data_IF_880231998205
#
_entry.id   IF_880231998205
#
_cell.length_a   1.000
_cell.length_b   1.000
_cell.length_c   1.000
_cell.angle_alpha   90.00
_cell.angle_beta   90.00
_cell.angle_gamma   90.00
#
_symmetry.space_group_name_H-M   'P 1'
#
loop_
_entity.id
_entity.type
_entity.pdbx_description
1 polymer ?
#
# COMPACT_ATOMS: atom_id res chain seq x y z
N UNK A 1 -54.75 -23.19 5.01
CA UNK A 1 -53.10 -22.68 5.33
C UNK A 1 -52.48 -24.18 5.22
N UNK A 2 -51.84 -23.51 3.78
CA UNK A 2 -50.52 -24.40 3.69
C UNK A 2 -49.20 -24.68 4.25
N UNK A 3 -49.00 -26.09 4.33
CA UNK A 3 -47.87 -26.55 5.36
C UNK A 3 -46.83 -26.02 4.68
N UNK A 4 -46.01 -25.24 5.65
CA UNK A 4 -44.39 -24.77 4.70
C UNK A 4 -43.57 -25.84 5.03
N UNK A 5 -43.51 -26.36 3.80
CA UNK A 5 -42.20 -27.46 3.69
C UNK A 5 -40.52 -26.62 4.69
N UNK A 6 -40.53 -27.32 5.51
CA UNK A 6 -39.03 -27.24 6.29
C UNK A 6 -37.71 -27.82 5.26
N UNK A 7 -36.56 -27.19 4.51
CA UNK A 7 -35.72 -27.94 3.78
C UNK A 7 -35.37 -28.94 4.57
N UNK A 8 -34.73 -30.14 3.88
CA UNK A 8 -34.16 -30.97 4.54
C UNK A 8 -32.65 -30.74 4.80
N UNK A 9 -32.04 -31.69 5.71
CA UNK A 9 -30.69 -31.77 6.47
C UNK A 9 -29.57 -31.67 5.00
N UNK A 10 -30.17 -32.51 4.04
CA UNK A 10 -29.60 -32.95 2.66
C UNK A 10 -29.72 -31.65 1.52
N UNK A 11 -30.63 -31.27 1.38
CA UNK A 11 -30.97 -29.86 0.99
C UNK A 11 -29.82 -28.74 1.29
N UNK A 12 -29.83 -28.76 2.39
CA UNK A 12 -28.57 -27.53 2.86
C UNK A 12 -27.41 -28.25 2.99
N UNK A 13 -26.64 -29.49 3.08
CA UNK A 13 -25.30 -30.25 3.13
C UNK A 13 -24.96 -29.93 1.27
N UNK A 14 -26.43 -30.06 0.53
CA UNK A 14 -26.03 -29.86 -0.88
C UNK A 14 -25.86 -28.41 -1.05
N UNK A 15 -27.12 -27.43 -1.18
CA UNK A 15 -26.48 -25.74 -1.11
C UNK A 15 -24.94 -25.59 -0.69
N UNK A 16 -24.77 -25.92 0.27
CA UNK A 16 -22.94 -25.67 1.16
C UNK A 16 -21.97 -26.21 0.07
N UNK A 17 -21.66 -27.35 -0.68
CA UNK A 17 -21.56 -28.03 -1.25
C UNK A 17 -21.36 -27.23 -2.95
N UNK A 18 -22.29 -26.62 -3.55
CA UNK A 18 -22.22 -25.63 -4.64
C UNK A 18 -21.73 -24.52 -4.30
N UNK A 19 -21.94 -23.89 -3.03
CA UNK A 19 -21.34 -23.11 -2.19
C UNK A 19 -19.53 -22.95 -2.48
N UNK A 20 -19.40 -24.31 -1.63
CA UNK A 20 -18.04 -24.17 -1.77
C UNK A 20 -17.76 -24.37 -3.30
N UNK A 21 -17.99 -25.04 -4.23
CA UNK A 21 -17.83 -25.58 -5.28
C UNK A 21 -17.51 -23.91 -6.09
N UNK A 22 -18.46 -23.19 -6.54
CA UNK A 22 -18.80 -21.75 -7.07
C UNK A 22 -17.91 -20.73 -5.98
N UNK A 23 -17.04 -20.69 -5.24
CA UNK A 23 -15.66 -20.06 -4.10
C UNK A 23 -14.36 -20.97 -5.14
N UNK A 24 -14.58 -22.04 -4.58
CA UNK A 24 -13.14 -22.65 -5.55
C UNK A 24 -13.12 -21.83 -6.99
N UNK A 25 -14.37 -21.70 -7.46
CA UNK A 25 -13.87 -21.64 -8.95
C UNK A 25 -13.68 -20.42 -8.95
N UNK A 26 -14.64 -19.05 -8.16
CA UNK A 26 -14.07 -17.83 -7.79
C UNK A 26 -12.56 -17.50 -7.75
N UNK A 27 -12.30 -18.61 -6.83
CA UNK A 27 -10.35 -18.37 -6.22
C UNK A 27 -9.78 -18.96 -7.73
N UNK A 28 -10.08 -19.67 -8.24
CA UNK A 28 -9.23 -20.12 -9.34
C UNK A 28 -8.71 -19.42 -10.37
N UNK A 29 -10.22 -18.65 -10.78
CA UNK A 29 -10.51 -17.53 -11.79
C UNK A 29 -9.52 -16.53 -11.39
N UNK A 30 -9.69 -15.86 -10.43
CA UNK A 30 -8.52 -14.59 -9.57
C UNK A 30 -7.31 -15.45 -9.63
N UNK A 31 -6.95 -16.19 -9.54
CA UNK A 31 -5.26 -16.74 -9.40
C UNK A 31 -5.20 -16.95 -10.67
N UNK A 32 -5.63 -17.29 -11.95
CA UNK A 32 -5.30 -17.07 -13.32
C UNK A 32 -5.58 -16.06 -13.70
N UNK A 33 -6.17 -14.85 -13.07
CA UNK A 33 -6.34 -13.39 -13.46
C UNK A 33 -4.73 -13.07 -13.36
N UNK A 34 -4.25 -12.89 -11.57
CA UNK A 34 -2.88 -12.65 -11.41
C UNK A 34 -1.79 -13.38 -11.74
N UNK A 35 -1.99 -14.38 -12.03
CA UNK A 35 -0.54 -14.97 -12.81
C UNK A 35 -0.24 -14.16 -14.42
N UNK A 36 -1.85 -14.16 -15.27
CA UNK A 36 -1.63 -13.33 -16.37
C UNK A 36 -1.35 -12.25 -15.99
N UNK A 37 -1.58 -11.01 -15.27
CA UNK A 37 -1.15 -9.91 -14.86
C UNK A 37 0.46 -9.65 -14.47
N UNK A 38 0.74 -11.01 -13.21
CA UNK A 38 2.31 -11.23 -13.13
C UNK A 38 2.73 -11.12 -14.82
N UNK A 39 3.06 -12.27 -15.66
CA UNK A 39 3.39 -12.59 -16.49
C UNK A 39 3.43 -11.51 -17.50
N UNK A 40 2.27 -10.22 -17.74
CA UNK A 40 2.39 -9.25 -18.34
C UNK A 40 3.31 -8.30 -17.88
N UNK A 41 3.31 -7.95 -16.45
CA UNK A 41 4.55 -7.38 -15.97
C UNK A 41 5.87 -7.10 -16.05
N UNK A 42 6.30 -8.65 -15.77
CA UNK A 42 7.43 -9.58 -16.23
C UNK A 42 8.06 -9.17 -17.38
N UNK A 43 7.11 -9.41 -18.03
CA UNK A 43 7.64 -9.37 -20.19
C UNK A 43 8.00 -7.61 -20.18
N UNK A 44 7.04 -6.50 -19.32
CA UNK A 44 7.24 -5.41 -19.62
C UNK A 44 8.19 -4.87 -18.73
N UNK A 45 8.71 -5.53 -17.71
CA UNK A 45 9.90 -5.23 -17.06
C UNK A 45 11.23 -5.48 -17.82
N UNK A 46 11.67 -6.48 -18.36
CA UNK A 46 12.22 -6.95 -19.48
C UNK A 46 12.60 -6.37 -20.63
N UNK A 47 11.60 -5.67 -21.14
CA UNK A 47 11.56 -4.96 -22.11
C UNK A 47 12.06 -3.97 -21.62
N UNK A 48 11.56 -3.03 -20.56
CA UNK A 48 12.01 -1.93 -20.03
C UNK A 48 13.37 -1.60 -19.34
N UNK A 49 14.70 -2.58 -19.01
CA UNK A 49 15.67 -3.48 -18.91
C UNK A 49 16.43 -3.35 -20.20
N UNK A 50 16.42 -3.75 -20.65
CA UNK A 50 16.48 -4.25 -22.38
C UNK A 50 16.87 -2.99 -23.18
N UNK A 51 15.58 -1.72 -23.23
CA UNK A 51 15.53 -0.23 -23.53
C UNK A 51 16.52 0.36 -22.30
N UNK A 52 16.75 0.52 -21.10
CA UNK A 52 17.61 1.00 -20.15
C UNK A 52 19.09 0.25 -20.83
N UNK A 53 19.45 -0.64 -21.18
CA UNK A 53 20.69 -1.32 -21.63
C UNK A 53 20.90 -0.51 -22.75
N UNK A 54 20.48 -0.64 -23.79
CA UNK A 54 20.58 -0.10 -25.28
C UNK A 54 21.01 1.45 -24.75
N UNK A 55 20.36 1.99 -24.05
CA UNK A 55 20.02 3.82 -23.86
C UNK A 55 21.65 4.33 -22.97
N UNK A 56 21.86 3.47 -21.90
CA UNK A 56 22.95 3.28 -21.57
C UNK A 56 24.57 2.99 -22.35
N UNK A 57 23.81 1.70 -23.09
CA UNK A 57 25.38 1.78 -24.46
C UNK A 57 25.29 2.91 -24.85
N UNK A 58 24.30 3.22 -25.71
CA UNK A 58 24.65 4.83 -26.31
C UNK A 58 25.02 5.75 -25.80
N UNK A 59 24.76 6.07 -24.49
CA UNK A 59 25.02 7.00 -24.01
C UNK A 59 27.29 6.76 -23.73
N UNK A 60 27.13 6.05 -23.26
CA UNK A 60 28.83 5.39 -23.05
C UNK A 60 29.77 5.42 -24.54
N UNK A 61 29.08 5.13 -25.19
CA UNK A 61 29.82 5.80 -27.20
C UNK A 61 29.79 6.96 -26.75
N UNK A 62 29.01 7.46 -27.30
CA UNK A 62 28.96 8.96 -27.00
C UNK A 62 29.50 9.94 -25.73
N UNK A 63 29.64 9.34 -24.84
CA UNK A 63 30.43 10.15 -23.88
C UNK A 63 32.46 9.30 -24.55
N UNK A 64 32.32 8.40 -24.42
CA UNK A 64 33.76 8.33 -25.00
C UNK A 64 34.04 8.90 -26.62
N UNK A 65 33.32 9.46 -27.29
CA UNK A 65 33.86 9.98 -28.29
C UNK A 65 33.67 11.38 -27.89
N UNK A 66 33.37 12.25 -27.02
CA UNK A 66 33.27 13.56 -26.25
C UNK A 66 34.55 13.78 -25.63
N UNK A 67 35.10 12.40 -25.31
CA UNK A 67 36.20 12.22 -24.72
C UNK A 67 36.98 11.96 -25.16
N UNK A 68 37.74 11.49 -26.15
CA UNK A 68 38.18 11.38 -27.32
C UNK A 68 38.65 12.80 -27.52
N UNK A 69 37.23 13.97 -27.97
CA UNK A 69 37.65 14.86 -28.98
C UNK A 69 38.02 16.36 -27.92
N UNK A 70 38.24 16.12 -26.84
CA UNK A 70 38.86 16.63 -25.98
C UNK A 70 40.03 16.55 -26.10
N UNK A 71 41.01 18.23 -26.43
CA UNK A 71 42.04 18.36 -26.25
C UNK A 71 42.58 17.27 -25.09
N UNK A 72 44.09 16.76 -25.08
CA UNK A 72 44.39 16.94 -23.59
C UNK A 72 45.52 18.24 -23.33
N UNK A 73 44.31 19.16 -23.01
CA UNK A 73 44.65 20.30 -22.32
C UNK A 73 45.99 19.79 -21.17
N UNK A 74 47.18 19.58 -21.79
CA UNK A 74 48.34 19.63 -20.72
C UNK A 74 48.17 20.88 -19.88
N UNK A 75 47.92 20.82 -18.31
CA UNK A 75 48.09 21.58 -17.89
C UNK A 75 49.27 22.49 -17.73
N UNK A 76 49.25 23.38 -18.72
CA UNK A 76 50.56 24.31 -18.47
C UNK A 76 51.54 24.78 -17.53
N UNK A 77 52.65 24.54 -17.10
CA UNK A 77 52.74 24.47 -15.52
C UNK A 77 52.83 25.99 -14.96
N UNK A 78 52.50 26.52 -16.00
CA UNK A 78 52.35 27.95 -16.03
C UNK A 78 50.72 28.23 -15.52
N UNK A 79 50.05 27.86 -14.91
CA UNK A 79 48.53 27.99 -14.62
C UNK A 79 48.37 26.99 -13.38
N UNK A 80 49.15 25.90 -12.68
CA UNK A 80 49.07 25.46 -11.68
C UNK A 80 49.08 27.11 -10.63
N UNK A 81 49.93 27.90 -11.06
CA UNK A 81 50.08 28.80 -9.63
C UNK A 81 49.12 29.69 -9.68
N UNK A 82 48.05 30.05 -10.64
CA UNK A 82 46.94 30.94 -10.70
C UNK A 82 45.78 29.84 -9.53
N UNK A 83 45.77 28.89 -9.96
CA UNK A 83 44.73 27.96 -9.27
C UNK A 83 45.42 27.93 -7.74
N UNK A 84 46.51 27.99 -7.04
CA UNK A 84 46.91 28.27 -5.94
C UNK A 84 46.56 29.35 -5.66
N UNK A 85 46.63 30.78 -6.03
CA UNK A 85 46.49 32.01 -5.44
C UNK A 85 44.68 31.90 -4.87
N UNK A 86 43.56 30.84 -5.36
CA UNK A 86 42.43 30.82 -5.07
C UNK A 86 41.91 29.70 -3.80
N UNK A 87 43.14 29.56 -3.59
CA UNK A 87 42.44 28.07 -2.37
C UNK A 87 43.47 28.81 -1.19
N UNK A 88 43.34 29.53 -0.94
CA UNK A 88 44.51 30.31 -0.03
C UNK A 88 43.38 31.12 1.24
N UNK A 89 42.41 31.28 0.72
CA UNK A 89 41.66 32.26 1.56
C UNK A 89 40.12 31.89 1.76
N UNK A 90 39.78 30.77 1.76
CA UNK A 90 38.77 30.04 2.33
C UNK A 90 39.38 28.65 3.24
N UNK A 91 40.17 29.39 4.19
CA UNK A 91 40.29 27.72 5.01
C UNK A 91 39.59 28.01 6.47
N UNK A 92 38.01 27.31 6.24
CA UNK A 92 37.38 27.24 7.78
C UNK A 92 38.09 25.25 8.11
N UNK A 93 37.47 25.42 9.37
CA UNK A 93 38.40 24.40 9.93
C UNK A 93 38.48 23.34 10.39
N UNK A 94 39.76 22.50 10.11
CA UNK A 94 39.57 20.65 10.41
C UNK A 94 38.70 20.82 12.01
N UNK A 95 38.10 20.02 11.62
CA UNK A 95 37.16 19.32 12.68
C UNK A 95 36.04 18.43 11.75
N UNK A 96 36.38 17.30 11.39
CA UNK A 96 35.11 15.90 11.63
C UNK A 96 35.96 14.75 10.85
N UNK A 97 36.74 14.23 11.95
CA UNK A 97 37.56 12.89 11.72
C UNK A 97 36.83 11.98 12.06
N UNK A 98 35.77 11.12 10.94
CA UNK A 98 35.31 9.95 11.29
C UNK A 98 35.57 8.62 9.99
N UNK A 99 36.57 8.23 10.20
CA UNK A 99 36.84 6.79 9.39
C UNK A 99 35.63 6.22 8.41
N UNK A 100 36.54 6.05 7.02
CA UNK A 100 35.88 5.35 6.03
C UNK A 100 37.03 4.13 6.71
N UNK A 101 36.77 3.11 6.82
CA UNK A 101 37.53 1.73 6.63
C UNK A 101 37.31 1.32 5.01
N UNK A 102 38.06 0.36 4.17
CA UNK A 102 37.54 -0.30 3.28
C UNK A 102 37.00 -0.96 3.88
N UNK A 103 35.58 -1.74 3.71
CA UNK A 103 35.31 -3.26 3.55
C UNK A 103 34.89 -3.64 2.45
N UNK A 104 36.02 -4.83 2.16
CA UNK A 104 35.94 -5.69 1.63
C UNK A 104 34.72 -6.91 0.83
N UNK A 105 34.20 -6.59 0.42
CA UNK A 105 33.17 -7.44 0.10
C UNK A 105 33.57 -8.95 -0.64
N UNK A 106 33.64 -9.84 0.15
CA UNK A 106 34.41 -10.86 -0.29
C UNK A 106 32.40 -11.92 -0.23
N UNK A 107 32.69 -12.45 -1.01
CA UNK A 107 31.63 -13.33 -1.14
C UNK A 107 31.53 -14.48 -0.21
N UNK A 108 30.45 -14.84 0.24
CA UNK A 108 29.98 -16.66 0.57
C UNK A 108 28.87 -16.59 0.55
N UNK A 109 27.97 -17.68 0.08
CA UNK A 109 26.75 -18.05 0.33
C UNK A 109 26.62 -19.19 1.29
N UNK A 110 25.70 -19.18 2.02
CA UNK A 110 24.90 -20.21 2.82
C UNK A 110 24.08 -19.70 3.88
N UNK A 111 23.22 -21.12 4.41
CA UNK A 111 21.68 -20.70 4.70
C UNK A 111 21.36 -20.22 5.96
N UNK A 112 20.67 -19.61 6.26
CA UNK A 112 19.99 -19.87 7.64
C UNK A 112 18.87 -20.85 7.85
N UNK A 113 19.91 -21.70 9.09
CA UNK A 113 19.09 -22.66 9.54
C UNK A 113 17.40 -22.51 10.63
N UNK A 114 16.34 -23.17 9.85
CA UNK A 114 15.44 -23.62 10.62
C UNK A 114 15.80 -23.48 12.14
N UNK A 115 15.12 -22.97 13.05
CA UNK A 115 14.98 -23.06 14.67
C UNK A 115 13.08 -23.38 14.53
N UNK A 116 12.85 -24.14 15.32
CA UNK A 116 11.53 -24.55 15.74
C UNK A 116 10.43 -23.26 16.40
N UNK A 117 9.48 -23.03 15.98
CA UNK A 117 8.63 -22.47 16.98
C UNK A 117 7.74 -23.31 17.30
N UNK A 118 8.42 -24.01 18.05
CA UNK A 118 7.28 -24.47 19.52
C UNK A 118 6.76 -23.74 20.52
N UNK A 119 5.55 -23.55 20.49
CA UNK A 119 4.50 -22.48 21.10
C UNK A 119 3.45 -22.28 20.38
N UNK A 120 2.88 -23.26 20.20
CA UNK A 120 1.15 -22.90 20.60
C UNK A 120 0.21 -22.00 19.40
N UNK A 121 0.30 -22.54 18.35
CA UNK A 121 -1.24 -21.55 17.55
C UNK A 121 -2.21 -21.68 17.80
N UNK A 122 -2.78 -21.25 18.01
CA UNK A 122 -4.64 -21.35 18.21
C UNK A 122 -5.99 -20.68 17.76
N UNK A 123 -5.26 -21.59 16.11
CA UNK A 123 -6.40 -21.46 15.02
C UNK A 123 -6.35 -22.89 14.95
N UNK A 124 -7.56 -23.40 16.28
CA UNK A 124 -8.22 -24.96 16.00
C UNK A 124 -9.66 -24.64 16.64
N UNK A 125 -10.82 -23.89 15.37
CA UNK A 125 -11.77 -24.30 15.62
C UNK A 125 -12.58 -24.78 14.07
N UNK A 126 -12.64 -26.00 14.75
CA UNK A 126 -13.77 -26.81 13.72
C UNK A 126 -14.81 -26.56 14.55
N UNK A 127 -15.73 -26.16 13.91
CA UNK A 127 -17.66 -25.89 14.55
C UNK A 127 -18.18 -26.52 15.59
N UNK A 128 -19.28 -25.89 15.82
CA UNK A 128 -20.35 -26.31 16.27
C UNK A 128 -21.72 -25.29 16.50
N UNK A 129 -22.90 -25.33 15.59
CA UNK A 129 -24.18 -25.25 15.91
C UNK A 129 -24.43 -23.82 16.50
N UNK A 130 -25.49 -23.15 16.12
CA UNK A 130 -26.80 -22.43 17.22
C UNK A 130 -27.63 -21.27 15.89
N UNK A 131 -28.72 -21.94 16.34
CA UNK A 131 -30.01 -21.48 15.46
C UNK A 131 -30.03 -20.05 15.51
N UNK A 132 -30.70 -19.37 15.01
CA UNK A 132 -31.75 -18.32 14.66
C UNK A 132 -31.39 -17.76 13.84
N UNK A 133 -32.95 -17.92 12.54
CA UNK A 133 -34.20 -17.64 12.39
C UNK A 133 -34.48 -16.13 11.66
N UNK A 134 -34.09 -15.47 10.82
CA UNK A 134 -35.15 -14.57 10.37
C UNK A 134 -34.63 -13.94 8.65
N UNK A 135 -35.66 -14.53 8.09
CA UNK A 135 -36.21 -14.58 6.86
C UNK A 135 -36.76 -13.24 6.43
N UNK A 136 -37.25 -12.06 5.69
CA UNK A 136 -37.72 -12.42 4.35
C UNK A 136 -37.45 -11.54 3.38
N UNK A 137 -36.97 -12.34 2.08
CA UNK A 137 -37.13 -11.64 1.00
C UNK A 137 -38.65 -11.38 0.26
N UNK A 138 -38.75 -10.76 -1.11
CA UNK A 138 -39.02 -10.59 -2.13
C UNK A 138 -38.57 -10.25 -3.57
N UNK A 139 -38.71 -11.76 -4.00
CA UNK A 139 -38.33 -11.27 -5.83
C UNK A 139 -39.02 -11.28 -6.45
N UNK A 140 -39.38 -11.11 -7.84
CA UNK A 140 -38.21 -11.13 -8.69
C UNK A 140 -38.88 -9.63 -9.82
N UNK A 141 -38.34 -9.47 -10.96
CA UNK A 141 -39.14 -9.39 -12.50
C UNK A 141 -38.05 -9.27 -13.74
N UNK A 142 -38.04 -9.99 -14.48
CA UNK A 142 -37.24 -9.87 -15.85
C UNK A 142 -37.61 -8.66 -16.86
N UNK A 143 -35.97 -8.97 -17.36
CA UNK A 143 -36.53 -7.42 -18.67
C UNK A 143 -35.66 -7.28 -19.28
N UNK A 144 -35.22 -7.58 -20.29
CA UNK A 144 -34.16 -7.45 -21.26
C UNK A 144 -32.91 -6.33 -21.56
N UNK A 145 -32.37 -6.60 -22.55
CA UNK A 145 -30.73 -6.06 -23.36
C UNK A 145 -31.10 -4.36 -23.47
N UNK A 146 -30.08 -3.64 -23.17
CA UNK A 146 -29.53 -3.19 -23.52
C UNK A 146 -28.21 -2.50 -23.47
N UNK A 147 -26.82 -2.72 -23.80
CA UNK A 147 -25.74 -1.77 -23.72
C UNK A 147 -26.37 -0.11 -23.82
N UNK A 148 -25.41 0.76 -22.86
CA UNK A 148 -25.28 1.91 -23.74
C UNK A 148 -23.69 1.82 -23.46
N UNK A 149 -22.94 2.81 -24.31
CA UNK A 149 -21.54 3.31 -24.69
C UNK A 149 -21.36 4.26 -23.15
N UNK A 150 -20.52 4.32 -22.32
CA UNK A 150 -20.05 5.61 -21.21
C UNK A 150 -19.12 6.13 -21.91
N UNK A 151 -19.46 7.71 -22.78
CA UNK A 151 -18.62 8.75 -22.67
C UNK A 151 -17.93 8.83 -21.60
N UNK A 152 -16.60 9.77 -21.45
CA UNK A 152 -15.78 10.12 -20.70
C UNK A 152 -16.84 11.42 -20.48
N UNK A 153 -17.51 11.56 -19.54
CA UNK A 153 -18.09 12.50 -18.77
C UNK A 153 -16.70 13.33 -17.74
N UNK A 154 -16.18 14.06 -17.98
CA UNK A 154 -15.43 15.12 -16.95
C UNK A 154 -16.83 16.13 -16.39
N UNK A 155 -16.72 15.64 -15.17
CA UNK A 155 -17.60 16.50 -13.96
C UNK A 155 -16.64 16.81 -12.94
N UNK A 156 -16.43 18.31 -13.33
CA UNK A 156 -15.56 19.39 -12.44
C UNK A 156 -16.48 19.38 -11.09
N UNK A 157 -16.32 19.34 -10.08
CA UNK A 157 -17.26 19.56 -8.60
C UNK A 157 -17.52 19.09 -7.38
N UNK A 158 -16.44 18.50 -7.03
CA UNK A 158 -16.44 19.07 -5.29
C UNK A 158 -14.97 18.47 -5.05
N UNK A 159 -14.65 18.94 -3.36
CA UNK A 159 -13.59 18.55 -2.78
C UNK A 159 -13.12 17.32 -2.49
N UNK A 160 -12.68 16.62 -3.29
CA UNK A 160 -12.98 15.14 -3.01
C UNK A 160 -11.83 14.51 -1.66
N UNK A 161 -12.83 13.92 -0.93
CA UNK A 161 -12.27 13.33 0.45
C UNK A 161 -10.67 12.91 0.27
N UNK A 162 -10.15 12.15 -0.64
CA UNK A 162 -8.90 12.29 -0.97
C UNK A 162 -7.63 13.48 -0.56
N UNK A 163 -7.88 14.43 -1.08
CA UNK A 163 -7.54 15.62 -0.93
C UNK A 163 -7.11 15.81 1.03
N UNK A 164 -8.16 15.89 1.45
CA UNK A 164 -8.19 15.93 3.05
C UNK A 164 -7.54 14.31 3.27
N UNK A 165 -7.51 13.40 3.07
CA UNK A 165 -7.05 12.53 3.35
C UNK A 165 -5.51 12.23 3.06
N UNK A 166 -4.96 12.73 2.27
CA UNK A 166 -3.82 13.01 1.75
C UNK A 166 -2.91 14.23 2.75
N UNK A 167 -3.73 15.22 2.75
CA UNK A 167 -3.19 16.48 3.82
C UNK A 167 -3.25 15.80 5.55
N UNK A 168 -3.77 14.53 5.84
CA UNK A 168 -4.31 14.16 7.15
C UNK A 168 -2.88 13.37 7.20
N UNK A 169 -2.31 12.71 6.26
CA UNK A 169 -1.28 11.70 6.10
C UNK A 169 0.35 12.10 6.17
N UNK A 170 -0.04 13.28 5.70
CA UNK A 170 1.08 14.33 5.76
C UNK A 170 1.46 14.99 6.33
N UNK A 171 0.49 14.98 7.57
CA UNK A 171 0.44 15.39 9.00
C UNK A 171 0.91 14.85 9.79
N UNK A 172 0.49 13.46 9.69
CA UNK A 172 0.79 12.60 10.69
C UNK A 172 2.60 11.89 11.13
N UNK A 173 2.97 12.17 10.09
CA UNK A 173 4.38 11.67 9.82
C UNK A 173 5.73 12.41 11.24
N UNK A 174 4.93 13.62 11.62
CA UNK A 174 5.92 14.25 12.54
C UNK A 174 5.06 14.38 14.09
N UNK A 175 4.22 13.08 13.95
CA UNK A 175 3.83 12.26 15.44
C UNK A 175 4.23 11.21 16.20
N UNK A 176 3.84 11.30 17.80
CA UNK A 176 4.76 10.39 18.50
C UNK A 176 4.21 9.27 17.81
N UNK A 177 5.06 7.92 17.67
CA UNK A 177 4.89 6.52 17.60
C UNK A 177 4.10 5.82 18.60
N UNK A 178 2.96 5.10 18.16
CA UNK A 178 1.99 4.07 19.03
C UNK A 178 2.50 3.58 20.14
N UNK A 179 1.87 4.01 21.35
CA UNK A 179 2.79 3.77 22.39
C UNK A 179 2.42 1.96 22.83
N UNK A 180 3.49 1.64 23.60
CA UNK A 180 3.17 -0.10 23.85
C UNK A 180 2.10 -0.21 24.21
N UNK A 181 1.10 -1.33 23.73
CA UNK A 181 0.19 -1.67 23.80
C UNK A 181 -1.21 -0.96 23.41
N UNK A 182 -0.96 0.21 22.67
CA UNK A 182 -2.42 0.74 21.91
C UNK A 182 -2.41 0.34 20.36
N UNK A 183 -3.93 0.02 20.03
CA UNK A 183 -4.60 -0.57 19.28
C UNK A 183 -4.44 0.51 18.26
N UNK A 184 -3.85 0.55 16.93
CA UNK A 184 -4.33 1.74 16.08
C UNK A 184 -4.54 0.98 14.86
N UNK A 185 -5.27 1.83 14.07
CA UNK A 185 -5.49 1.39 12.36
C UNK A 185 -5.35 2.60 11.84
N UNK A 186 -4.56 2.14 10.46
CA UNK A 186 -4.03 2.91 9.09
C UNK A 186 -4.87 3.97 8.92
N UNK A 187 -4.77 5.37 8.78
CA UNK A 187 -5.94 5.96 8.80
C UNK A 187 -6.71 5.94 7.22
N UNK A 188 -6.25 5.63 6.46
CA UNK A 188 -6.67 5.18 5.34
C UNK A 188 -8.29 4.42 5.39
N UNK A 189 -8.06 3.53 6.29
CA UNK A 189 -8.55 2.21 6.52
C UNK A 189 -9.63 2.48 7.41
N UNK A 190 -9.15 3.80 8.20
CA UNK A 190 -10.36 4.68 9.48
C UNK A 190 -11.27 5.52 8.48
N UNK A 191 -10.62 6.36 7.76
CA UNK A 191 -11.56 6.42 6.81
C UNK A 191 -12.46 5.84 6.14
N UNK A 192 -12.21 5.08 5.47
CA UNK A 192 -13.42 4.20 4.63
C UNK A 192 -14.43 3.72 5.55
N UNK A 193 -14.09 3.08 6.92
CA UNK A 193 -15.05 2.97 8.03
C UNK A 193 -15.74 3.97 8.13
N UNK A 194 -15.13 5.25 8.57
CA UNK A 194 -16.24 6.36 8.68
C UNK A 194 -16.73 6.19 7.41
N UNK A 195 -16.47 6.57 6.16
CA UNK A 195 -17.36 6.96 5.12
C UNK A 195 -18.68 5.84 4.61
N UNK A 196 -18.44 4.25 5.56
CA UNK A 196 -19.32 3.48 5.20
C UNK A 196 -20.34 4.10 6.07
N UNK A 197 -20.02 4.51 7.64
CA UNK A 197 -20.48 4.11 8.69
C UNK A 197 -21.48 5.85 8.72
N UNK A 198 -21.14 6.86 8.18
CA UNK A 198 -21.34 8.24 8.27
C UNK A 198 -22.73 8.80 7.53
N UNK A 199 -24.16 7.97 8.20
CA UNK A 199 -25.84 8.03 7.35
C UNK A 199 -25.94 9.79 8.22
N UNK A 200 -25.08 9.95 9.53
CA UNK A 200 -25.78 11.42 9.66
C UNK A 200 -24.83 12.35 9.16
N UNK A 201 -23.92 11.70 7.82
CA UNK A 201 -23.31 12.95 7.16
C UNK A 201 -22.54 14.07 7.86
N UNK A 202 -21.38 13.48 8.67
CA UNK A 202 -20.29 14.80 9.24
C UNK A 202 -19.56 14.99 8.19
N UNK A 203 -19.29 16.70 8.16
CA UNK A 203 -18.43 16.83 7.42
C UNK A 203 -16.84 16.45 7.64
N UNK A 204 -16.12 16.57 6.64
CA UNK A 204 -14.75 15.58 7.04
C UNK A 204 -13.94 16.37 7.37
N UNK A 205 -13.99 18.17 7.81
CA UNK A 205 -13.46 18.70 8.45
C UNK A 205 -13.97 18.49 10.02
N UNK A 206 -14.98 17.92 10.44
CA UNK A 206 -15.37 18.07 11.10
C UNK A 206 -14.60 16.20 12.21
N UNK A 207 -15.05 15.03 11.26
CA UNK A 207 -14.09 14.40 11.46
C UNK A 207 -13.15 14.60 11.44
N UNK A 208 -12.12 15.00 10.93
CA UNK A 208 -10.34 15.46 11.09
C UNK A 208 -10.27 15.76 12.15
N UNK A 209 -11.19 17.12 12.91
CA UNK A 209 -11.12 17.69 14.00
C UNK A 209 -10.88 16.35 15.37
N UNK A 210 -11.81 15.88 15.03
CA UNK A 210 -11.74 14.36 15.74
C UNK A 210 -11.38 13.50 16.40
N UNK A 211 -10.26 12.90 14.96
CA UNK A 211 -9.60 12.39 14.71
C UNK A 211 -8.18 12.44 15.04
N UNK A 212 -8.01 14.10 15.55
CA UNK A 212 -6.65 14.94 15.08
C UNK A 212 -5.73 14.10 16.77
N UNK A 213 -6.27 14.44 17.81
CA UNK A 213 -5.78 13.56 19.52
C UNK A 213 -5.81 12.31 19.22
N UNK A 214 -5.98 11.76 18.28
CA UNK A 214 -5.78 10.12 18.07
C UNK A 214 -4.63 9.77 17.03
N UNK A 215 -4.43 10.38 16.18
CA UNK A 215 -3.19 10.70 15.35
C UNK A 215 -1.97 9.75 15.68
N UNK A 216 -1.14 8.90 15.05
CA UNK A 216 -0.05 8.24 15.77
C UNK A 216 0.79 8.00 13.83
N UNK A 217 1.91 8.40 14.45
CA UNK A 217 3.03 7.99 13.02
C UNK A 217 3.32 6.13 13.43
N UNK A 218 3.39 5.98 11.90
CA UNK A 218 3.96 4.30 11.64
C UNK A 218 5.07 4.14 12.70
N UNK A 219 5.01 3.08 12.78
CA UNK A 219 6.02 2.43 13.81
C UNK A 219 7.42 2.71 12.66
N UNK A 220 7.38 2.32 11.26
CA UNK A 220 8.45 2.13 10.21
C UNK A 220 8.19 3.20 9.22
N UNK A 221 9.13 4.03 8.64
CA UNK A 221 8.48 4.32 7.18
C UNK A 221 7.71 4.20 6.38
N UNK A 222 7.57 2.96 6.10
CA UNK A 222 6.62 2.05 5.54
C UNK A 222 5.10 2.26 6.01
N UNK A 223 5.38 2.30 7.44
CA UNK A 223 4.06 1.74 8.31
C UNK A 223 2.85 3.14 8.43
N UNK A 224 2.98 4.15 7.76
CA UNK A 224 2.07 5.35 7.31
C UNK A 224 1.38 6.04 8.67
N UNK A 225 0.46 7.01 8.31
CA UNK A 225 -0.46 7.43 9.35
C UNK A 225 -1.08 6.46 10.21
N UNK A 226 -1.68 6.81 11.37
CA UNK A 226 -2.02 5.82 12.02
C UNK A 226 -3.27 6.09 12.95
N UNK A 227 -4.48 5.74 13.12
CA UNK A 227 -5.05 6.68 14.47
C UNK A 227 -5.33 5.73 15.34
N UNK A 228 -5.62 6.73 16.64
CA UNK A 228 -5.98 5.55 17.74
C UNK A 228 -7.15 4.63 17.70
N UNK A 229 -7.32 3.52 17.74
CA UNK A 229 -8.84 2.54 17.79
C UNK A 229 -9.86 3.42 18.90
N UNK A 230 -9.52 3.14 20.34
CA UNK A 230 -10.43 4.53 21.00
C UNK A 230 -11.07 5.61 20.63
N UNK A 231 -10.46 6.22 20.01
CA UNK A 231 -11.25 7.64 19.36
C UNK A 231 -11.84 6.96 18.45
N UNK A 232 -11.25 6.53 17.19
CA UNK A 232 -11.55 5.86 16.12
C UNK A 232 -13.51 5.17 16.59
N UNK A 233 -13.47 4.65 17.27
CA UNK A 233 -14.94 3.59 17.72
C UNK A 233 -15.47 4.70 18.26
N UNK A 234 -15.22 5.86 18.94
CA UNK A 234 -15.95 6.84 19.96
C UNK A 234 -16.50 7.45 18.65
N UNK A 235 -16.30 7.73 17.80
CA UNK A 235 -16.47 8.76 16.71
C UNK A 235 -17.95 7.66 15.58
N UNK A 236 -17.32 6.44 15.58
CA UNK A 236 -18.14 5.71 14.87
C UNK A 236 -19.62 5.35 15.41
N UNK A 237 -19.13 5.37 16.81
CA UNK A 237 -20.50 5.25 17.79
C UNK A 237 -21.37 6.31 17.92
N UNK A 238 -20.67 7.48 17.73
CA UNK A 238 -21.39 8.59 17.73
C UNK A 238 -21.78 8.76 16.10
N UNK A 239 -21.61 8.33 15.09
CA UNK A 239 -22.06 8.15 13.97
C UNK A 239 -23.20 7.35 13.65
N UNK A 240 -22.70 6.27 14.11
CA UNK A 240 -23.91 4.84 13.81
C UNK A 240 -25.14 4.66 14.80
N UNK A 241 -25.06 5.35 16.35
CA UNK A 241 -26.07 5.91 17.03
C UNK A 241 -27.25 6.74 15.47
N UNK A 242 -28.21 6.17 16.02
CA UNK A 242 -29.74 6.60 14.95
C UNK A 242 -30.82 6.28 15.92
#
# INVERSE_FOLDING_TARGET
>A
MGRKKTKTHEEDLARVRENQRRHRARVKDQVATLEEKLAEKEALLAKAEERIAELTAALDFERSRVQERQPKITPDPSFADIARTMTEEFALPAEFQLQQSPISVNEELAPARKRPCEGRCPWVYLATVGTADSQPSPSPSSGDSSEPSNEVVTLTGSPSYTETVELATKKCLDLDPPRFGESTTLCITAYNLIDQQNFRGLETSTVYQWLRQGFRSGHDRTDGCRVENSILFSLLDFVSST
#
